data_IF_597198407449
#
_entry.id   IF_597198407449
#
_cell.length_a   1.000
_cell.length_b   1.000
_cell.length_c   1.000
_cell.angle_alpha   90.00
_cell.angle_beta   90.00
_cell.angle_gamma   90.00
#
_symmetry.space_group_name_H-M   'P 1'
#
loop_
_entity.id
_entity.type
_entity.pdbx_description
1 polymer ?
#
# COMPACT_ATOMS: atom_id res chain seq x y z
N UNK A 1 16.18 31.63 23.41
CA UNK A 1 17.39 30.68 24.11
C UNK A 1 16.98 29.00 24.71
N UNK A 2 15.39 28.91 24.87
CA UNK A 2 15.09 27.91 25.78
C UNK A 2 14.70 26.64 24.71
N UNK A 3 14.04 27.22 23.61
CA UNK A 3 13.52 25.85 22.39
C UNK A 3 15.19 25.31 22.11
N UNK A 4 16.38 26.09 21.30
CA UNK A 4 17.38 25.68 20.93
C UNK A 4 17.90 24.42 21.61
N UNK A 5 18.01 24.73 23.35
CA UNK A 5 18.27 24.17 24.31
C UNK A 5 17.93 22.36 24.61
N UNK A 6 16.44 22.63 24.19
CA UNK A 6 15.33 21.72 24.14
C UNK A 6 15.46 20.71 23.12
N UNK A 7 15.75 21.23 22.11
CA UNK A 7 16.41 20.41 20.94
C UNK A 7 17.22 19.16 20.86
N UNK A 8 18.46 19.97 21.36
CA UNK A 8 19.59 19.26 21.90
C UNK A 8 19.85 18.18 22.80
N UNK A 9 18.76 18.35 24.03
CA UNK A 9 18.30 17.14 24.77
C UNK A 9 17.55 16.41 23.89
N UNK A 10 16.56 15.66 22.60
CA UNK A 10 16.48 15.10 21.86
C UNK A 10 16.88 14.54 20.84
N UNK A 11 18.67 14.97 20.69
CA UNK A 11 19.15 14.60 19.91
C UNK A 11 20.44 13.51 20.79
N UNK A 12 20.43 13.95 22.40
CA UNK A 12 21.63 13.22 23.12
C UNK A 12 21.18 12.35 23.65
N UNK A 13 19.59 11.76 24.05
CA UNK A 13 18.62 11.31 25.18
C UNK A 13 18.53 9.93 24.45
N UNK A 14 18.65 9.48 23.03
CA UNK A 14 17.50 8.65 22.45
C UNK A 14 18.83 7.77 21.42
N UNK A 15 19.30 6.69 21.74
CA UNK A 15 19.71 5.55 20.73
C UNK A 15 21.58 5.94 20.25
N UNK A 16 22.48 5.02 21.20
CA UNK A 16 23.96 4.99 20.21
C UNK A 16 23.71 3.55 20.22
N UNK A 17 23.00 3.75 18.90
CA UNK A 17 23.16 2.71 17.48
C UNK A 17 23.74 3.37 16.79
N UNK A 18 24.92 3.33 15.87
CA UNK A 18 25.12 3.47 14.50
C UNK A 18 23.73 3.56 13.66
N UNK A 19 22.78 4.31 13.89
CA UNK A 19 21.71 4.42 12.63
C UNK A 19 22.10 4.97 10.92
N UNK A 20 21.75 4.20 10.25
CA UNK A 20 22.36 4.30 8.79
C UNK A 20 21.73 5.39 8.85
N UNK A 21 21.95 6.85 8.23
CA UNK A 21 20.53 8.10 8.22
C UNK A 21 20.27 7.71 6.72
N UNK A 22 21.01 6.83 6.22
CA UNK A 22 19.54 6.39 4.81
C UNK A 22 18.53 5.34 5.35
N UNK A 23 18.79 4.45 6.03
CA UNK A 23 17.57 3.48 6.31
C UNK A 23 16.74 4.37 7.10
N UNK A 24 17.06 5.50 7.85
CA UNK A 24 16.17 6.54 8.55
C UNK A 24 15.57 7.45 8.18
N UNK A 25 16.03 7.87 6.63
CA UNK A 25 15.06 8.44 5.81
C UNK A 25 14.31 7.50 5.09
N UNK A 26 14.34 6.52 4.72
CA UNK A 26 13.48 5.48 3.78
C UNK A 26 12.59 4.83 5.02
N UNK A 27 12.91 5.00 6.64
CA UNK A 27 11.76 4.74 7.15
C UNK A 27 10.85 5.51 7.37
N UNK A 28 11.41 7.23 7.25
CA UNK A 28 10.37 8.02 6.86
C UNK A 28 9.56 8.12 5.91
N UNK A 29 10.15 7.73 5.15
CA UNK A 29 8.95 7.82 3.64
C UNK A 29 8.18 6.83 3.69
N UNK A 30 8.01 5.74 4.83
CA UNK A 30 7.21 4.19 5.14
C UNK A 30 5.93 4.67 6.00
N UNK A 31 6.90 5.65 7.17
CA UNK A 31 5.84 5.97 7.90
C UNK A 31 4.90 7.17 7.40
N UNK A 32 5.49 8.15 5.94
CA UNK A 32 4.36 9.30 5.67
C UNK A 32 3.33 8.45 4.71
N UNK A 33 3.69 6.93 4.24
CA UNK A 33 2.86 6.45 3.62
C UNK A 33 1.76 5.78 4.58
N UNK A 34 2.11 4.75 5.85
CA UNK A 34 1.64 4.76 6.17
C UNK A 34 0.30 5.91 7.42
N UNK A 35 0.94 6.65 7.59
CA UNK A 35 -0.07 7.79 7.94
C UNK A 35 -1.44 8.14 6.59
N UNK A 36 -1.09 8.11 5.34
CA UNK A 36 -2.28 8.14 4.45
C UNK A 36 -3.13 6.88 4.64
N UNK A 37 -2.14 5.74 4.19
CA UNK A 37 -3.43 3.94 4.28
C UNK A 37 -4.16 4.50 5.46
N UNK A 38 -3.99 4.86 6.80
CA UNK A 38 -4.74 4.85 8.31
C UNK A 38 -6.00 5.91 7.97
N UNK A 39 -6.13 6.82 6.94
CA UNK A 39 -7.22 7.42 6.86
C UNK A 39 -8.54 6.32 5.67
N UNK A 40 -7.88 5.70 4.93
CA UNK A 40 -8.38 4.50 4.28
C UNK A 40 -8.38 3.17 4.89
N UNK A 41 -9.34 3.06 5.41
CA UNK A 41 -9.81 1.65 6.82
C UNK A 41 -9.65 0.25 6.02
N UNK A 42 -10.23 0.76 4.10
CA UNK A 42 -10.45 -0.57 3.47
C UNK A 42 -9.28 -1.04 2.64
N UNK A 43 -8.30 -0.51 3.09
CA UNK A 43 -6.76 -0.46 2.39
C UNK A 43 -6.30 -1.96 2.85
N UNK A 44 -5.87 -1.92 4.38
CA UNK A 44 -5.57 -2.56 5.50
C UNK A 44 -4.53 -3.08 5.01
N UNK A 45 -3.49 -2.94 4.40
CA UNK A 45 -2.19 -3.78 4.20
C UNK A 45 -1.84 -3.32 2.54
N UNK A 46 -3.08 -2.71 2.07
CA UNK A 46 -2.81 -2.39 0.04
C UNK A 46 -1.44 -1.89 0.13
N UNK A 47 -1.11 -1.13 0.86
CA UNK A 47 0.56 -0.43 0.53
C UNK A 47 1.77 -1.83 0.54
N UNK A 48 1.34 -2.43 1.60
CA UNK A 48 2.26 -4.09 1.38
C UNK A 48 2.14 -4.80 0.12
N UNK A 49 1.02 -5.36 -0.32
CA UNK A 49 0.37 -5.70 -1.27
C UNK A 49 0.80 -5.34 -2.92
N UNK A 50 0.26 -4.20 -2.68
CA UNK A 50 0.72 -3.47 -4.28
C UNK A 50 2.51 -3.60 -4.37
N UNK A 51 3.20 -2.81 -3.10
CA UNK A 51 4.64 -3.33 -3.02
C UNK A 51 5.14 -5.00 -3.55
N UNK A 52 4.27 -5.79 -2.83
CA UNK A 52 4.97 -7.20 -3.06
C UNK A 52 4.13 -7.46 -4.67
N UNK A 53 3.07 -7.42 -4.97
CA UNK A 53 3.05 -7.43 -6.41
C UNK A 53 3.91 -7.30 -7.33
N UNK A 54 4.61 -5.61 -6.78
CA UNK A 54 5.15 -5.29 -7.81
C UNK A 54 6.52 -5.72 -8.14
N UNK A 55 7.41 -6.10 -6.75
CA UNK A 55 8.66 -7.01 -6.56
C UNK A 55 8.41 -8.21 -7.20
N UNK A 56 7.19 -8.82 -7.06
CA UNK A 56 7.17 -10.13 -7.49
C UNK A 56 7.61 -9.96 -9.38
N UNK A 57 6.43 -8.88 -9.93
CA UNK A 57 6.39 -9.30 -11.34
C UNK A 57 7.75 -8.56 -11.31
N UNK A 58 8.16 -7.29 -11.31
CA UNK A 58 9.53 -6.72 -11.66
C UNK A 58 10.66 -7.95 -11.47
N UNK A 59 10.94 -8.48 -10.59
CA UNK A 59 11.69 -10.00 -10.11
C UNK A 59 11.90 -10.89 -11.19
N UNK A 60 10.18 -11.37 -11.79
CA UNK A 60 9.94 -12.32 -12.69
C UNK A 60 10.12 -11.75 -14.54
N UNK A 61 10.29 -10.04 -14.37
CA UNK A 61 10.65 -9.42 -15.34
C UNK A 61 12.08 -9.46 -15.56
N UNK A 62 13.34 -9.96 -14.81
CA UNK A 62 14.47 -10.03 -15.12
C UNK A 62 14.90 -8.47 -15.09
N UNK A 63 14.42 -7.69 -14.44
CA UNK A 63 14.98 -6.90 -14.10
C UNK A 63 16.05 -6.59 -12.63
N UNK A 64 17.10 -5.43 -12.91
CA UNK A 64 18.27 -5.67 -11.77
C UNK A 64 17.73 -5.57 -10.23
N UNK A 65 18.49 -5.91 -9.31
CA UNK A 65 17.21 -5.92 -8.00
C UNK A 65 17.50 -4.41 -7.38
N UNK A 66 18.18 -3.34 -7.69
CA UNK A 66 17.84 -2.41 -7.44
C UNK A 66 16.62 -1.73 -7.99
N UNK A 67 16.38 -1.95 -9.56
CA UNK A 67 14.74 -1.44 -9.60
C UNK A 67 13.85 -2.45 -9.19
N UNK A 68 13.76 -3.65 -8.95
CA UNK A 68 13.05 -4.18 -8.49
C UNK A 68 12.75 -3.35 -7.17
N UNK A 69 13.54 -3.47 -6.69
CA UNK A 69 13.45 -2.93 -5.02
C UNK A 69 12.84 -1.29 -5.11
N UNK A 70 13.08 -0.78 -6.23
CA UNK A 70 12.36 0.51 -6.47
C UNK A 70 11.21 0.72 -6.54
N UNK A 71 11.03 0.11 -7.49
CA UNK A 71 9.68 -0.52 -8.03
C UNK A 71 8.75 -1.19 -6.99
N UNK A 72 9.36 -2.12 -6.21
CA UNK A 72 8.22 -2.06 -5.09
C UNK A 72 8.17 -1.44 -4.00
N UNK A 73 9.28 -0.01 -3.72
CA UNK A 73 9.40 0.67 -3.16
C UNK A 73 8.22 2.17 -3.63
N UNK A 74 8.37 1.78 -4.97
CA UNK A 74 7.70 2.87 -5.56
C UNK A 74 5.71 2.50 -5.38
N UNK A 75 5.17 0.97 -5.63
CA UNK A 75 4.13 0.32 -4.80
C UNK A 75 4.08 0.92 -3.80
N UNK A 76 4.84 0.79 -2.71
CA UNK A 76 4.52 1.28 -1.37
C UNK A 76 4.27 2.85 -1.12
N UNK A 77 4.57 3.74 -1.80
CA UNK A 77 4.32 5.11 -2.02
C UNK A 77 3.48 6.23 -2.96
N UNK A 78 2.74 5.12 -3.45
CA UNK A 78 2.00 5.63 -5.25
C UNK A 78 0.92 6.26 -5.17
N UNK A 79 0.56 6.27 -3.50
CA UNK A 79 -0.46 6.72 -3.44
C UNK A 79 -0.74 7.92 -2.25
N UNK A 80 0.84 8.25 -1.87
CA UNK A 80 1.18 9.56 -1.07
C UNK A 80 0.01 10.66 -1.12
N UNK A 81 -0.05 10.97 -2.09
CA UNK A 81 -1.11 12.01 -2.16
C UNK A 81 -2.07 12.37 -1.97
N UNK A 82 -2.77 11.17 -1.57
CA UNK A 82 -4.37 10.88 -1.23
C UNK A 82 -4.47 11.83 0.10
N UNK A 83 -3.00 11.82 0.11
CA UNK A 83 -3.20 13.14 1.52
C UNK A 83 -4.38 14.57 1.26
N UNK A 84 -4.30 14.80 0.15
CA UNK A 84 -4.63 15.74 -0.47
C UNK A 84 -6.11 15.84 -0.84
N UNK A 85 -6.60 14.56 -0.67
CA UNK A 85 -8.07 14.04 -1.22
C UNK A 85 -9.23 14.19 -0.02
N UNK A 86 -10.47 15.00 0.52
CA UNK A 86 -10.96 15.51 1.31
C UNK A 86 -11.71 14.14 1.81
N UNK A 87 -11.84 13.42 2.85
CA UNK A 87 -12.75 11.98 3.45
C UNK A 87 -13.72 11.90 2.99
N UNK A 88 -15.03 12.81 2.68
CA UNK A 88 -15.81 12.74 2.10
C UNK A 88 -15.62 12.10 0.57
N UNK A 89 -14.81 12.36 0.11
CA UNK A 89 -14.56 11.69 -1.45
C UNK A 89 -13.82 10.52 -1.26
N UNK A 90 -13.33 10.40 -0.35
CA UNK A 90 -11.90 9.18 -0.28
C UNK A 90 -12.77 7.85 0.05
N UNK A 91 -13.65 8.38 1.39
CA UNK A 91 -14.50 7.12 1.66
C UNK A 91 -15.85 6.97 1.26
N UNK A 92 -16.82 7.62 0.41
CA UNK A 92 -17.89 7.27 -0.59
C UNK A 92 -17.88 6.47 -0.93
N UNK A 93 -18.98 5.70 -0.19
CA UNK A 93 -20.04 4.43 -0.60
C UNK A 93 -20.73 4.49 -1.53
N UNK A 94 -20.27 5.48 -2.44
CA UNK A 94 -21.03 5.23 -3.73
C UNK A 94 -20.30 5.60 -5.38
N UNK A 95 -20.61 5.91 -5.89
CA UNK A 95 -19.71 5.93 -7.34
C UNK A 95 -19.52 7.70 -7.18
N UNK A 96 -18.66 7.89 -7.63
CA UNK A 96 -17.69 9.37 -7.63
C UNK A 96 -18.81 10.02 -8.56
N UNK A 97 -18.78 11.13 -8.98
CA UNK A 97 -19.13 12.19 -9.80
C UNK A 97 -18.05 12.54 -10.66
N UNK A 98 -17.66 13.02 -11.95
CA UNK A 98 -16.98 12.90 -12.48
C UNK A 98 -16.19 14.06 -12.20
N UNK A 99 -16.82 15.13 -11.20
CA UNK A 99 -16.11 16.42 -10.40
C UNK A 99 -15.07 15.88 -8.85
N UNK A 100 -16.01 14.47 -8.46
CA UNK A 100 -15.05 14.33 -7.29
C UNK A 100 -14.24 13.37 -7.66
N UNK A 101 -14.69 12.93 -9.01
CA UNK A 101 -13.19 11.55 -9.92
C UNK A 101 -12.26 12.64 -10.45
N UNK A 102 -12.40 14.16 -10.73
CA UNK A 102 -11.42 14.85 -10.84
C UNK A 102 -10.68 15.00 -9.50
N UNK A 103 -10.90 15.35 -8.91
CA UNK A 103 -10.85 15.70 -7.50
C UNK A 103 -9.30 14.43 -7.03
N UNK A 104 -9.86 13.41 -7.11
CA UNK A 104 -8.58 11.78 -7.11
C UNK A 104 -7.85 12.11 -8.03
N UNK A 105 -7.85 12.66 -9.33
CA UNK A 105 -6.99 12.57 -10.36
C UNK A 105 -5.97 13.32 -10.24
N UNK A 106 -6.16 14.52 -9.11
CA UNK A 106 -4.71 15.09 -8.66
C UNK A 106 -3.82 14.88 -7.65
N UNK A 107 -4.30 13.41 -6.89
CA UNK A 107 -3.30 12.45 -6.21
C UNK A 107 -2.10 12.22 -6.89
N UNK A 108 -2.08 12.34 -7.97
CA UNK A 108 -0.35 12.07 -8.09
C UNK A 108 0.83 12.98 -8.34
N UNK A 109 0.48 14.39 -8.41
CA UNK A 109 0.98 15.45 -8.26
C UNK A 109 0.83 16.22 -6.87
N UNK A 110 -0.02 16.25 -6.21
CA UNK A 110 0.04 16.12 -4.82
C UNK A 110 0.85 15.75 -4.29
N UNK A 111 1.05 14.38 -4.22
CA UNK A 111 1.91 13.67 -4.25
C UNK A 111 3.11 13.87 -4.15
N UNK A 112 3.94 14.01 -5.53
CA UNK A 112 5.06 14.44 -5.93
C UNK A 112 5.47 15.90 -4.95
N UNK A 113 4.62 16.88 -5.08
CA UNK A 113 4.54 18.07 -5.19
C UNK A 113 4.91 18.35 -3.27
N UNK A 114 4.41 17.60 -2.28
CA UNK A 114 4.37 17.28 -1.32
C UNK A 114 5.72 16.69 -0.60
N UNK A 115 6.07 15.46 -1.18
CA UNK A 115 6.89 14.76 -1.25
C UNK A 115 8.60 15.21 -2.13
N UNK A 116 8.61 16.27 -2.50
CA UNK A 116 9.91 17.12 -3.15
C UNK A 116 10.85 17.30 -2.75
N UNK A 117 10.14 17.92 -1.33
CA UNK A 117 11.52 18.23 -0.51
C UNK A 117 11.81 17.01 0.46
N UNK A 118 11.71 16.29 0.43
CA UNK A 118 12.68 14.78 1.46
C UNK A 118 13.78 14.16 0.22
N UNK A 119 15.22 14.18 1.35
CA UNK A 119 16.09 13.41 0.67
C UNK A 119 16.42 12.51 -0.42
N UNK A 120 14.85 11.42 -0.57
CA UNK A 120 15.28 9.96 -0.99
C UNK A 120 13.56 10.31 -1.91
N UNK A 121 13.01 11.68 -2.16
CA UNK A 121 12.01 11.40 -2.57
C UNK A 121 11.87 10.61 -4.51
N UNK A 122 13.47 11.40 -5.07
CA UNK A 122 13.71 10.60 -6.28
C UNK A 122 13.31 9.16 -6.41
N UNK A 123 13.36 8.29 -5.77
CA UNK A 123 13.30 6.69 -5.15
C UNK A 123 11.70 6.62 -6.02
N UNK A 124 10.76 7.36 -5.76
CA UNK A 124 9.76 7.05 -5.85
C UNK A 124 8.82 8.02 -6.80
N UNK A 125 9.45 9.29 -7.15
CA UNK A 125 8.66 9.94 -8.14
C UNK A 125 8.00 9.12 -9.21
N UNK A 126 8.80 8.19 -10.11
CA UNK A 126 7.82 7.73 -11.04
C UNK A 126 6.63 7.33 -10.86
N UNK A 127 6.49 6.48 -9.69
CA UNK A 127 5.54 5.90 -9.05
C UNK A 127 4.41 6.44 -8.94
N UNK A 128 4.87 7.45 -7.77
CA UNK A 128 3.81 9.06 -7.35
C UNK A 128 2.76 9.42 -8.66
N UNK A 129 3.79 9.71 -9.40
CA UNK A 129 3.10 10.59 -10.51
C UNK A 129 2.25 10.17 -11.50
N UNK A 130 3.22 8.59 -11.88
CA UNK A 130 2.53 7.85 -13.39
C UNK A 130 1.74 6.43 -13.15
N UNK A 131 1.38 6.06 -12.34
CA UNK A 131 1.27 4.63 -11.53
C UNK A 131 -0.71 4.65 -12.19
N UNK A 132 -1.05 5.72 -12.78
CA UNK A 132 -2.22 5.76 -13.34
C UNK A 132 -2.48 6.47 -14.82
N UNK A 133 -1.01 6.24 -15.31
CA UNK A 133 -1.09 6.11 -17.00
C UNK A 133 -1.39 5.48 -17.57
N UNK A 134 -1.91 5.16 -19.03
CA UNK A 134 -2.42 4.15 -19.58
C UNK A 134 -1.66 4.04 -21.10
N UNK A 135 -1.69 2.36 -21.32
CA UNK A 135 -0.98 2.41 -22.80
C UNK A 135 -1.63 3.34 -23.97
N UNK A 136 -2.89 3.36 -23.71
CA UNK A 136 -3.79 3.96 -24.74
C UNK A 136 -3.84 5.60 -24.81
N UNK A 137 -2.58 6.26 -24.27
CA UNK A 137 -2.74 7.63 -23.46
C UNK A 137 -3.89 8.07 -22.82
N UNK A 138 -5.20 7.19 -22.36
CA UNK A 138 -6.45 7.95 -21.44
C UNK A 138 -5.95 8.04 -20.13
N UNK A 139 -4.92 7.86 -19.96
CA UNK A 139 -4.54 7.80 -18.53
C UNK A 139 -4.42 9.17 -17.78
N UNK A 140 -3.35 9.09 -16.71
CA UNK A 140 -3.47 10.71 -16.09
C UNK A 140 -2.15 10.63 -15.08
N UNK A 141 -1.62 11.79 -15.02
CA UNK A 141 -2.32 13.43 -15.38
C UNK A 141 -1.70 13.83 -16.63
N UNK A 142 -0.73 13.06 -17.43
CA UNK A 142 -0.30 13.59 -18.48
C UNK A 142 -0.69 13.25 -19.33
N UNK A 143 -0.83 11.86 -19.70
CA UNK A 143 -1.95 11.03 -20.55
C UNK A 143 -0.40 10.07 -21.33
N UNK A 144 0.78 9.56 -20.94
CA UNK A 144 1.58 9.64 -21.65
C UNK A 144 0.73 7.77 -21.68
N UNK A 145 1.84 7.35 -23.23
CA UNK A 145 1.31 6.43 -24.00
C UNK A 145 2.30 5.47 -24.08
N UNK A 146 1.86 3.86 -23.98
CA UNK A 146 2.85 3.08 -24.71
C UNK A 146 4.15 3.18 -23.76
N UNK A 147 5.46 3.01 -24.45
CA UNK A 147 6.98 3.07 -24.34
C UNK A 147 7.33 4.11 -23.73
N UNK A 148 6.31 5.69 -23.29
CA UNK A 148 6.45 6.83 -22.90
C UNK A 148 6.02 6.54 -21.62
N UNK A 149 5.48 5.74 -21.09
CA UNK A 149 4.85 5.22 -19.56
C UNK A 149 6.25 4.57 -18.96
N UNK A 150 7.19 5.26 -17.74
CA UNK A 150 8.57 4.61 -16.83
C UNK A 150 7.74 3.07 -16.73
N UNK A 151 8.56 1.78 -16.92
CA UNK A 151 8.72 0.53 -16.67
C UNK A 151 7.79 0.58 -14.99
N UNK A 152 7.93 1.41 -13.90
CA UNK A 152 8.03 1.39 -12.70
C UNK A 152 6.54 1.88 -12.76
N UNK A 153 5.92 2.73 -13.71
CA UNK A 153 4.36 3.19 -13.32
C UNK A 153 3.52 2.13 -14.37
N UNK A 154 4.27 1.46 -15.27
CA UNK A 154 3.81 0.34 -16.37
C UNK A 154 3.59 -0.96 -15.14
N UNK A 155 4.28 -1.40 -14.41
CA UNK A 155 4.18 -2.42 -13.04
C UNK A 155 3.37 -1.44 -11.75
N UNK A 156 3.72 -0.83 -11.43
CA UNK A 156 2.90 -0.16 -10.32
C UNK A 156 1.13 -0.11 -10.65
N UNK A 157 0.92 0.20 -11.95
CA UNK A 157 -0.23 0.44 -12.29
C UNK A 157 -1.10 -0.99 -12.99
N UNK A 158 -0.30 -1.81 -12.90
CA UNK A 158 -1.42 -2.87 -13.16
C UNK A 158 -1.42 -3.90 -11.73
N UNK A 159 -0.26 -3.62 -10.57
CA UNK A 159 -0.39 -4.24 -9.37
C UNK A 159 -1.34 -3.48 -8.63
N UNK A 160 -1.74 -2.07 -8.80
CA UNK A 160 -2.60 -1.39 -8.16
C UNK A 160 -3.99 -1.52 -8.34
N UNK A 161 -4.04 -1.69 -9.44
CA UNK A 161 -5.23 -2.29 -10.39
C UNK A 161 -5.88 -3.25 -9.68
N UNK A 162 -5.18 -4.37 -9.78
CA UNK A 162 -5.36 -5.99 -9.63
C UNK A 162 -5.84 -5.92 -8.20
N UNK A 163 -4.90 -5.10 -7.19
CA UNK A 163 -5.12 -5.41 -5.73
C UNK A 163 -6.71 -4.39 -5.38
N UNK A 164 -6.69 -3.66 -6.12
CA UNK A 164 -8.26 -2.52 -5.86
C UNK A 164 -8.77 -3.67 -6.39
N UNK A 165 -9.42 -4.53 -7.49
CA UNK A 165 -10.16 -5.30 -7.72
C UNK A 165 -10.15 -6.90 -6.74
N UNK A 166 -9.39 -7.02 -6.20
CA UNK A 166 -9.32 -8.18 -5.43
C UNK A 166 -9.27 -7.83 -3.67
N UNK A 167 -9.61 -6.54 -3.81
CA UNK A 167 -10.23 -6.12 -2.20
C UNK A 167 -10.95 -5.49 -1.85
N UNK A 168 -11.67 -5.63 -0.91
CA UNK A 168 -13.19 -5.16 -0.65
C UNK A 168 -12.91 -3.70 -0.51
N UNK A 169 -13.96 -2.88 -0.43
CA UNK A 169 -14.10 -1.75 -0.63
C UNK A 169 -15.56 -1.26 -0.26
N UNK A 170 -15.46 0.21 0.16
CA UNK A 170 -16.96 0.19 0.53
C UNK A 170 -18.62 0.30 0.00
N UNK A 171 -18.34 0.28 -1.34
CA UNK A 171 -19.31 -0.40 -1.88
C UNK A 171 -19.84 -1.50 -2.80
N UNK A 172 -18.14 -2.17 -2.74
CA UNK A 172 -18.09 -3.44 -3.61
C UNK A 172 -17.36 -4.36 -2.53
N UNK A 173 -17.43 -5.85 -2.40
CA UNK A 173 -16.96 -6.94 -1.91
C UNK A 173 -15.81 -7.05 -2.78
N UNK A 174 -14.68 -8.21 -2.75
CA UNK A 174 -13.46 -8.44 -3.06
C UNK A 174 -14.19 -9.30 -4.39
N UNK A 175 -12.93 -9.24 -5.63
CA UNK A 175 -13.48 -10.06 -6.68
C UNK A 175 -12.57 -10.68 -6.55
N UNK A 176 -13.21 -12.32 -7.33
CA UNK A 176 -12.13 -13.73 -7.06
C UNK A 176 -10.59 -13.51 -8.23
N UNK A 177 -10.04 -13.89 -7.84
CA UNK A 177 -8.75 -13.88 -8.75
C UNK A 177 -8.79 -14.18 -9.71
N UNK A 178 -9.09 -15.31 -10.42
CA UNK A 178 -9.44 -15.38 -11.45
C UNK A 178 -10.06 -14.38 -12.18
N UNK A 179 -11.36 -13.83 -12.54
CA UNK A 179 -11.74 -12.86 -12.59
C UNK A 179 -11.33 -11.22 -12.98
N UNK A 180 -10.14 -10.74 -11.68
CA UNK A 180 -9.43 -10.05 -12.28
C UNK A 180 -8.47 -10.19 -12.92
N UNK A 181 -8.22 -11.40 -12.95
CA UNK A 181 -7.35 -11.89 -14.17
C UNK A 181 -7.67 -11.77 -15.50
N UNK A 182 -8.67 -11.97 -15.54
CA UNK A 182 -9.35 -11.82 -17.02
C UNK A 182 -9.50 -10.32 -17.40
N UNK A 183 -10.31 -9.67 -16.67
CA UNK A 183 -10.13 -8.39 -16.83
C UNK A 183 -8.67 -7.74 -17.37
N UNK A 184 -7.40 -7.93 -16.43
CA UNK A 184 -6.60 -7.51 -17.09
C UNK A 184 -6.00 -8.35 -18.31
N UNK A 185 -6.30 -9.21 -18.91
CA UNK A 185 -5.98 -9.96 -20.22
C UNK A 185 -6.98 -9.13 -21.18
N UNK A 186 -8.24 -8.83 -20.78
CA UNK A 186 -9.11 -8.06 -21.19
C UNK A 186 -8.79 -6.57 -21.75
N UNK A 187 -8.03 -6.07 -21.13
CA UNK A 187 -7.66 -4.61 -21.31
C UNK A 187 -5.57 -4.16 -21.54
N UNK A 188 -4.90 -5.29 -21.83
CA UNK A 188 -3.79 -5.37 -22.21
C UNK A 188 -3.64 -4.42 -23.45
N UNK A 189 -2.71 -3.93 -23.50
CA UNK A 189 -2.42 -2.54 -24.55
C UNK A 189 -3.54 -1.80 -24.44
N UNK A 190 -4.70 -1.53 -23.56
CA UNK A 190 -5.38 -0.50 -23.31
C UNK A 190 -5.01 0.27 -22.25
N UNK A 191 -5.31 -0.39 -21.26
CA UNK A 191 -4.93 0.30 -19.90
C UNK A 191 -3.81 -0.48 -19.45
N UNK A 192 -3.01 -1.46 -19.34
CA UNK A 192 -2.42 -2.41 -18.76
C UNK A 192 -1.53 -2.26 -20.04
N UNK A 193 -0.24 -2.67 -20.04
CA UNK A 193 1.02 -2.95 -20.62
C UNK A 193 1.00 -4.25 -21.02
N UNK A 194 0.91 -4.60 -22.25
CA UNK A 194 1.22 -5.79 -22.53
C UNK A 194 2.17 -6.86 -22.32
N UNK A 195 3.19 -6.31 -22.20
CA UNK A 195 4.63 -7.00 -21.81
C UNK A 195 4.31 -7.50 -20.34
N UNK A 196 4.26 -6.89 -19.40
CA UNK A 196 3.88 -6.74 -18.08
C UNK A 196 2.83 -7.67 -17.62
N UNK A 197 2.18 -7.10 -18.37
CA UNK A 197 0.42 -7.57 -18.00
C UNK A 197 0.40 -9.08 -18.58
N UNK A 198 1.05 -9.85 -19.17
CA UNK A 198 1.36 -11.25 -19.96
C UNK A 198 2.16 -12.14 -18.99
N UNK A 199 2.81 -11.06 -17.94
CA UNK A 199 3.34 -11.67 -17.20
C UNK A 199 2.81 -11.84 -15.66
N UNK A 200 2.37 -10.89 -15.18
CA UNK A 200 1.37 -10.94 -14.38
C UNK A 200 0.14 -12.14 -14.60
N UNK A 201 -0.54 -12.28 -15.65
CA UNK A 201 -1.48 -13.33 -16.22
C UNK A 201 -0.34 -14.59 -15.65
N UNK A 202 0.59 -14.74 -16.13
CA UNK A 202 1.95 -15.76 -15.63
C UNK A 202 1.68 -16.84 -14.31
N UNK A 203 2.15 -15.37 -13.30
CA UNK A 203 1.92 -15.35 -11.90
C UNK A 203 0.77 -15.64 -11.75
N UNK A 204 -0.31 -15.26 -11.98
CA UNK A 204 -1.45 -15.84 -11.59
C UNK A 204 -2.02 -17.13 -11.79
N UNK A 205 -1.58 -17.80 -13.23
CA UNK A 205 -1.86 -19.00 -13.23
C UNK A 205 -0.95 -19.98 -12.53
N UNK A 206 0.03 -19.75 -12.50
CA UNK A 206 0.86 -20.81 -11.45
C UNK A 206 0.58 -20.28 -9.96
N UNK A 207 -0.63 -19.70 -9.55
CA UNK A 207 -1.19 -19.25 -8.14
C UNK A 207 0.03 -18.49 -7.30
N UNK A 208 1.17 -18.13 -7.47
CA UNK A 208 1.75 -17.10 -7.28
C UNK A 208 0.96 -15.99 -6.47
N UNK A 209 0.18 -15.48 -6.54
CA UNK A 209 -0.67 -14.19 -6.17
C UNK A 209 -1.41 -14.58 -4.86
N UNK A 210 -1.34 -15.38 -4.43
CA UNK A 210 -2.07 -16.20 -3.25
C UNK A 210 -2.13 -15.79 -2.15
N UNK A 211 -0.81 -15.61 -1.78
CA UNK A 211 -0.12 -15.79 -1.01
C UNK A 211 0.01 -13.90 -0.66
N UNK A 212 -0.46 -13.13 -1.28
CA UNK A 212 -0.32 -11.51 -1.05
C UNK A 212 -2.05 -11.09 -1.38
N UNK A 213 -2.55 -11.69 -2.27
CA UNK A 213 -3.90 -11.15 -1.75
C UNK A 213 -5.02 -11.60 -0.45
N UNK A 214 -5.91 -10.28 -0.39
CA UNK A 214 -5.78 -10.40 1.14
C UNK A 214 -5.48 -10.60 2.05
N UNK A 215 -4.05 -10.06 1.91
CA UNK A 215 -3.02 -10.19 2.97
C UNK A 215 -2.40 -9.13 3.36
N UNK A 216 -2.44 -8.67 4.61
CA UNK A 216 -1.59 -7.63 5.21
C UNK A 216 0.12 -7.35 5.71
N UNK A 217 0.28 -8.70 5.19
CA UNK A 217 1.81 -8.57 6.04
C UNK A 217 1.95 -10.64 5.49
N UNK A 218 3.25 -10.69 5.12
CA UNK A 218 3.96 -12.04 4.88
C UNK A 218 3.24 -13.19 5.67
N UNK A 219 2.16 -14.48 5.88
CA UNK A 219 1.74 -15.24 5.93
C UNK A 219 0.19 -14.66 6.76
N UNK A 220 0.22 -13.29 7.04
CA UNK A 220 -1.04 -12.71 7.93
C UNK A 220 -2.25 -12.38 6.99
N UNK A 221 -3.19 -13.17 6.81
CA UNK A 221 -4.73 -13.15 5.98
C UNK A 221 -5.14 -11.77 6.96
N UNK A 222 -5.91 -11.31 5.85
CA UNK A 222 -7.13 -10.39 6.58
C UNK A 222 -8.05 -11.03 7.48
N UNK A 223 -8.72 -10.72 8.20
CA UNK A 223 -9.58 -11.62 8.77
C UNK A 223 -11.14 -10.43 8.95
N UNK A 224 -12.30 -10.97 8.75
CA UNK A 224 -13.41 -11.02 8.35
C UNK A 224 -14.24 -10.25 9.63
N UNK A 225 -14.51 -8.81 9.24
CA UNK A 225 -15.37 -7.62 9.76
C UNK A 225 -16.81 -8.37 9.04
N UNK A 226 -17.58 -8.57 10.18
CA UNK A 226 -19.43 -9.37 10.28
C UNK A 226 -19.75 -8.29 9.55
N UNK A 227 -19.16 -6.92 9.65
CA UNK A 227 -20.31 -5.72 8.95
C UNK A 227 -19.29 -5.14 7.95
N UNK A 228 -18.10 -5.63 7.55
CA UNK A 228 -16.98 -4.72 7.09
C UNK A 228 -16.71 -5.46 5.61
N UNK A 229 -16.54 -6.83 6.09
CA UNK A 229 -15.83 -7.90 4.77
C UNK A 229 -14.18 -8.05 5.63
N UNK A 230 -13.40 -8.17 4.75
CA UNK A 230 -11.83 -9.02 5.27
C UNK A 230 -11.18 -7.22 5.17
N UNK A 231 -11.05 -6.73 6.10
CA UNK A 231 -10.81 -5.24 6.31
C UNK A 231 -10.26 -5.24 8.12
N UNK A 232 -10.06 -6.91 8.45
CA UNK A 232 -9.64 -6.67 10.07
C UNK A 232 -8.10 -6.85 9.64
N UNK A 233 -7.37 -5.95 10.26
CA UNK A 233 -5.86 -6.19 10.07
C UNK A 233 -5.16 -6.92 11.20
N UNK A 234 -4.75 -7.63 11.15
CA UNK A 234 -3.92 -8.39 12.27
C UNK A 234 -2.48 -7.87 12.15
N UNK A 235 -1.48 -8.00 12.64
CA UNK A 235 0.20 -7.79 13.15
C UNK A 235 1.04 -9.01 13.23
N UNK A 236 1.81 -8.91 13.01
CA UNK A 236 3.05 -9.59 13.27
C UNK A 236 3.51 -9.80 14.96
N UNK A 237 3.46 -10.84 15.34
CA UNK A 237 3.39 -10.77 16.81
C UNK A 237 2.10 -10.83 17.97
N UNK A 238 1.23 -10.30 17.24
CA UNK A 238 -0.24 -10.56 18.43
C UNK A 238 -0.10 -11.86 18.60
N UNK A 239 -1.18 -12.09 19.45
CA UNK A 239 -0.93 -13.02 20.45
C UNK A 239 -2.58 -13.35 20.73
N UNK A 240 -2.81 -14.55 20.93
CA UNK A 240 -4.22 -14.86 21.96
C UNK A 240 -4.33 -14.51 22.80
N UNK A 241 -6.01 -13.55 22.85
CA UNK A 241 -6.57 -12.52 23.89
C UNK A 241 -6.22 -11.30 23.82
N UNK A 242 -5.27 -11.06 22.80
CA UNK A 242 -5.58 -9.44 22.70
C UNK A 242 -6.83 -8.79 21.67
N UNK A 243 -6.99 -7.63 21.86
CA UNK A 243 -8.09 -7.35 20.95
C UNK A 243 -7.91 -6.34 20.34
N UNK A 244 -8.45 -6.63 18.35
CA UNK A 244 -8.14 -5.57 17.50
C UNK A 244 -9.97 -5.28 17.05
N UNK A 245 -9.18 -4.32 16.61
CA UNK A 245 -10.85 -2.97 16.21
C UNK A 245 -11.12 -3.25 14.55
N UNK A 246 -11.67 -2.93 14.25
CA UNK A 246 -12.94 -2.79 12.89
C UNK A 246 -12.52 -1.44 12.69
N UNK A 247 -11.62 -0.88 11.62
CA UNK A 247 -11.26 0.66 11.18
C UNK A 247 -12.85 1.34 10.66
N UNK A 248 -13.24 0.23 10.60
CA UNK A 248 -14.49 1.17 9.52
C UNK A 248 -15.79 1.28 10.46
N UNK A 249 -16.31 0.24 10.89
CA UNK A 249 -17.31 -0.08 11.86
C UNK A 249 -16.91 -0.03 13.65
N UNK A 250 -15.79 0.30 13.94
CA UNK A 250 -15.48 0.46 15.01
C UNK A 250 -15.51 -1.16 16.47
N UNK A 251 -15.98 -2.19 15.96
CA UNK A 251 -16.27 -2.98 16.20
C UNK A 251 -15.01 -4.04 17.16
N UNK A 252 -15.24 -4.39 18.25
CA UNK A 252 -14.75 -5.09 18.65
C UNK A 252 -14.65 -6.68 18.09
N UNK A 253 -13.32 -7.10 18.22
CA UNK A 253 -12.83 -8.69 18.02
C UNK A 253 -11.63 -8.95 19.33
N UNK A 254 -12.07 -10.20 19.72
CA UNK A 254 -11.27 -11.32 20.36
C UNK A 254 -10.03 -11.77 19.06
N UNK A 255 -8.98 -11.83 19.65
CA UNK A 255 -8.00 -12.74 19.00
C UNK A 255 -7.93 -13.83 19.52
N UNK A 256 -7.65 -15.10 19.06
CA UNK A 256 -8.23 -16.54 19.54
C UNK A 256 -7.18 -17.36 18.48
N UNK A 257 -6.34 -18.31 19.52
CA UNK A 257 -5.77 -19.50 18.84
C UNK A 257 -6.50 -20.16 18.33
N UNK A 258 -6.50 -21.20 17.14
CA UNK A 258 -7.20 -21.96 16.90
C UNK A 258 -6.55 -23.22 16.36
N UNK A 259 -5.66 -24.28 17.17
CA UNK A 259 -4.62 -24.96 16.36
C UNK A 259 -3.08 -24.53 15.71
N UNK A 260 -2.97 -23.28 16.11
CA UNK A 260 -1.56 -22.32 16.11
C UNK A 260 -2.14 -21.31 15.48
N UNK A 261 -3.48 -21.36 14.48
CA UNK A 261 -3.98 -20.25 13.53
C UNK A 261 -4.52 -19.18 14.35
N UNK A 262 -4.00 -17.76 14.08
CA UNK A 262 -4.73 -16.86 15.10
C UNK A 262 -6.11 -16.57 14.56
N UNK A 263 -7.10 -16.55 14.61
CA UNK A 263 -8.64 -16.03 14.56
C UNK A 263 -9.41 -15.25 14.91
N UNK A 264 -10.18 -14.22 14.35
CA UNK A 264 -10.59 -13.18 15.26
C UNK A 264 -12.08 -13.58 15.50
N UNK A 265 -12.87 -13.81 16.69
CA UNK A 265 -14.53 -13.81 17.22
C UNK A 265 -14.85 -12.68 17.18
N UNK A 266 -16.04 -11.45 16.76
CA UNK A 266 -16.31 -10.68 17.16
C UNK A 266 -17.16 -10.58 19.10
N UNK A 267 -16.79 -9.47 19.91
CA UNK A 267 -17.50 -9.82 20.80
C UNK A 267 -18.79 -8.70 21.43
N UNK A 268 -19.01 -8.72 20.38
CA UNK A 268 -20.28 -7.67 20.61
C UNK A 268 -20.49 -6.14 20.87
N UNK A 269 -19.32 -5.89 21.43
CA UNK A 269 -18.92 -4.36 21.79
C UNK A 269 -18.25 -3.60 20.67
N UNK A 270 -17.83 -1.99 20.80
CA UNK A 270 -17.49 -1.31 19.96
C UNK A 270 -16.29 -1.00 20.78
N UNK A 271 -15.16 -0.48 20.14
CA UNK A 271 -13.92 0.06 21.05
C UNK A 271 -14.33 1.26 21.46
N UNK A 272 -13.41 1.71 22.34
CA UNK A 272 -13.46 3.15 22.81
C UNK A 272 -12.44 4.19 21.92
N UNK A 273 -12.50 5.42 22.29
CA UNK A 273 -11.84 6.49 21.22
C UNK A 273 -10.35 5.98 21.49
N UNK A 274 -9.47 5.40 22.33
CA UNK A 274 -8.36 5.03 22.69
C UNK A 274 -8.08 3.76 21.88
N UNK A 275 -9.14 3.09 21.54
CA UNK A 275 -8.56 1.80 21.53
C UNK A 275 -8.73 2.20 19.41
N UNK A 276 -9.13 3.07 19.37
CA UNK A 276 -9.70 3.08 17.96
C UNK A 276 -8.53 4.20 17.03
N UNK A 277 -7.49 4.79 18.43
CA UNK A 277 -6.34 5.57 17.55
C UNK A 277 -5.50 4.23 16.83
N UNK A 278 -5.13 4.87 15.30
CA UNK A 278 -4.52 4.19 14.80
C UNK A 278 -2.74 4.04 15.01
N UNK A 279 -2.24 3.11 14.68
CA UNK A 279 -0.77 2.58 14.99
C UNK A 279 0.09 2.34 14.10
N UNK A 280 1.34 3.06 14.10
CA UNK A 280 2.28 2.57 12.95
C UNK A 280 2.67 1.04 13.13
N UNK A 281 2.73 0.38 12.01
CA UNK A 281 3.11 -0.95 12.14
C UNK A 281 5.01 -1.08 12.11
N UNK A 282 5.34 -0.99 12.94
CA UNK A 282 6.90 -0.33 12.77
C UNK A 282 7.30 -1.65 12.53
N UNK A 283 6.92 -2.81 13.12
CA UNK A 283 8.21 -4.00 12.74
C UNK A 283 8.35 -4.43 10.70
N UNK A 284 6.47 -4.24 10.17
CA UNK A 284 6.57 -4.26 8.87
C UNK A 284 7.43 -3.21 8.50
N UNK A 285 7.41 -2.12 8.66
CA UNK A 285 8.19 -0.67 8.02
C UNK A 285 9.63 -1.57 8.47
N UNK A 286 10.14 -1.47 9.83
CA UNK A 286 11.65 -1.85 9.82
C UNK A 286 12.23 -3.21 8.60
N UNK A 287 11.28 -4.57 8.51
CA UNK A 287 11.75 -5.21 7.17
C UNK A 287 11.44 -4.56 6.01
N UNK A 288 10.61 -3.64 5.76
CA UNK A 288 11.10 -3.48 4.56
C UNK A 288 12.13 -2.38 4.33
N UNK A 289 12.22 -1.35 5.31
CA UNK A 289 13.41 -0.66 5.43
C UNK A 289 14.81 -1.51 4.64
N UNK A 290 15.19 -2.45 6.14
CA UNK A 290 16.31 -3.58 5.67
C UNK A 290 16.06 -3.97 4.15
N UNK A 291 15.14 -4.53 3.69
CA UNK A 291 15.31 -4.95 2.39
C UNK A 291 15.09 -4.01 1.42
N UNK A 292 14.94 -2.94 1.17
CA UNK A 292 14.91 -1.70 0.04
C UNK A 292 16.46 -1.03 0.46
N UNK A 293 17.13 -0.85 1.25
CA UNK A 293 18.30 -0.85 1.84
C UNK A 293 19.35 -1.80 1.22
N UNK A 294 19.12 -2.64 1.39
CA UNK A 294 20.02 -4.00 1.19
C UNK A 294 20.30 -4.00 -0.75
N UNK A 295 19.40 -3.44 -1.22
CA UNK A 295 19.08 -3.62 -2.99
C UNK A 295 19.25 -2.30 -3.11
N UNK A 296 19.44 -0.63 -2.60
CA UNK A 296 19.30 0.30 -2.73
C UNK A 296 20.38 1.53 -2.79
N UNK A 297 21.50 0.82 -1.15
CA UNK A 297 22.10 1.81 -0.69
C UNK A 297 23.73 0.83 -0.31
N UNK A 298 23.73 -0.41 -0.97
CA UNK A 298 24.91 -1.37 -0.95
C UNK A 298 25.47 -1.64 -2.20
#
# INVERSE_FOLDING_TARGET
>A
MSLFNNISRFFDNGVAEKTNVHEDLLRSLLVMAWMVEARDPYTGGHLWRVSRFSHLLASESGLPDADVARIALGGFLHDLGKIGVPDHILNKTGKLTDEEYAVIKTHPEVGWRTLAGHPLAGLAEVAIRSHHETPNGKGYPKGLSGSDIPVDARIVGICDAFDAMTSTRPYRREMPIKKALAIIEENLGSQFDRDFGERFLALGAADQLDHIVGHSDAGIPLHECVMCGPTLVLRKGQVAGEHVYCRNCTGEYLVEDKEGLLVTTPTQRMGSAEDLEPEVDTDLIARVVRESARALLL
#
